data_IF_427290802057
#
_entry.id   IF_427290802057
#
_cell.length_a   1.000
_cell.length_b   1.000
_cell.length_c   1.000
_cell.angle_alpha   90.00
_cell.angle_beta   90.00
_cell.angle_gamma   90.00
#
_symmetry.space_group_name_H-M   'P 1'
#
loop_
_entity.id
_entity.type
_entity.pdbx_description
1 polymer ?
#
# COMPACT_ATOMS: atom_id res chain seq x y z
N UNK A 1 5.82 23.29 -12.12
CA UNK A 1 6.51 22.11 -11.60
C UNK A 1 5.81 21.46 -10.12
N UNK A 2 4.69 21.67 -9.37
CA UNK A 2 4.08 21.18 -8.47
C UNK A 2 2.76 20.51 -8.68
N UNK A 3 2.13 21.34 -10.07
CA UNK A 3 0.71 20.53 -10.84
C UNK A 3 1.20 19.19 -11.33
N UNK A 4 2.49 19.51 -12.18
CA UNK A 4 2.99 17.84 -12.78
C UNK A 4 3.37 17.20 -11.99
N UNK A 5 4.28 17.28 -11.22
CA UNK A 5 4.27 16.31 -9.79
C UNK A 5 2.99 15.63 -9.24
N UNK A 6 2.42 16.87 -8.73
CA UNK A 6 0.83 15.78 -8.63
C UNK A 6 0.10 14.74 -9.25
N UNK A 7 0.25 15.23 -10.83
CA UNK A 7 -0.27 14.64 -11.71
C UNK A 7 0.55 13.17 -11.58
N UNK A 8 1.71 13.13 -11.10
CA UNK A 8 2.44 12.14 -11.55
C UNK A 8 2.16 10.53 -10.23
N UNK A 9 1.73 11.52 -9.56
CA UNK A 9 1.70 10.98 -8.15
C UNK A 9 0.49 10.32 -8.41
N UNK A 10 -0.59 11.21 -8.87
CA UNK A 10 -2.53 10.72 -8.84
C UNK A 10 -2.14 9.19 -9.92
N UNK A 11 -1.57 9.58 -10.90
CA UNK A 11 -1.04 8.06 -12.15
C UNK A 11 -0.35 6.83 -11.46
N UNK A 12 0.51 7.09 -10.48
CA UNK A 12 1.84 6.13 -10.47
C UNK A 12 1.52 5.75 -8.77
N UNK A 13 0.58 5.82 -8.32
CA UNK A 13 0.60 5.57 -6.70
C UNK A 13 0.18 4.24 -6.75
N UNK A 14 -0.50 4.23 -7.32
CA UNK A 14 -1.69 2.23 -7.25
C UNK A 14 -0.72 1.01 -7.81
N UNK A 15 0.03 1.73 -8.80
CA UNK A 15 1.01 0.99 -9.78
C UNK A 15 2.12 0.79 -8.89
N UNK A 16 2.61 1.84 -8.27
CA UNK A 16 3.61 2.00 -7.17
C UNK A 16 3.22 0.82 -6.04
N UNK A 17 2.26 1.25 -5.34
CA UNK A 17 1.85 0.57 -4.51
C UNK A 17 1.66 -1.17 -4.89
N UNK A 18 1.17 -1.36 -5.63
CA UNK A 18 1.07 -2.97 -6.40
C UNK A 18 2.48 -3.49 -6.22
N UNK A 19 3.56 -2.96 -7.09
CA UNK A 19 4.97 -3.69 -7.03
C UNK A 19 5.18 -3.63 -5.99
N UNK A 20 5.28 -3.02 -4.87
CA UNK A 20 5.95 -2.71 -3.28
C UNK A 20 5.14 -3.96 -2.50
N UNK A 21 3.87 -4.13 -2.58
CA UNK A 21 2.67 -5.25 -2.57
C UNK A 21 3.34 -6.77 -2.96
N UNK A 22 3.53 -6.60 -4.04
CA UNK A 22 4.19 -8.29 -4.87
C UNK A 22 5.44 -8.57 -4.22
N UNK A 23 6.43 -7.52 -4.43
CA UNK A 23 7.17 -7.70 -3.35
C UNK A 23 7.52 -8.38 -2.46
N UNK A 24 6.55 -8.16 -1.44
CA UNK A 24 6.31 -8.41 0.29
C UNK A 24 5.36 -9.91 0.10
N UNK A 25 4.57 -10.18 -0.85
CA UNK A 25 4.01 -11.58 -0.54
C UNK A 25 4.99 -12.23 -1.35
N UNK A 26 6.08 -12.18 -2.40
CA UNK A 26 6.80 -13.25 -2.56
C UNK A 26 8.07 -13.08 -1.53
N UNK A 27 8.12 -12.23 -1.44
CA UNK A 27 9.16 -12.72 0.44
C UNK A 27 8.67 -13.64 1.27
N UNK A 28 7.50 -13.39 1.51
CA UNK A 28 6.63 -13.68 2.39
C UNK A 28 6.44 -15.76 1.67
N UNK A 29 6.18 -15.54 1.00
CA UNK A 29 6.10 -17.07 0.24
C UNK A 29 7.33 -17.53 -0.10
N UNK A 30 8.25 -17.11 0.04
CA UNK A 30 9.62 -17.41 -0.46
C UNK A 30 10.00 -17.69 1.32
N UNK A 31 10.22 -17.02 2.48
CA UNK A 31 10.31 -17.73 3.72
C UNK A 31 9.47 -19.03 4.40
N UNK A 32 8.32 -19.13 3.82
CA UNK A 32 7.84 -20.20 3.72
C UNK A 32 8.07 -21.20 3.41
N UNK A 33 8.38 -21.59 2.31
CA UNK A 33 8.84 -22.21 1.36
C UNK A 33 10.36 -23.06 1.67
N UNK A 34 10.87 -22.22 1.48
CA UNK A 34 12.48 -22.22 1.72
C UNK A 34 13.49 -22.20 3.43
N UNK A 35 12.52 -21.61 4.12
CA UNK A 35 13.30 -21.42 5.59
C UNK A 35 12.03 -21.70 6.82
N UNK A 36 11.07 -22.52 6.68
CA UNK A 36 10.04 -23.00 6.88
C UNK A 36 9.82 -21.58 8.46
N UNK A 37 9.84 -20.44 7.53
CA UNK A 37 9.74 -19.59 8.41
C UNK A 37 8.53 -18.50 7.94
N UNK A 38 7.44 -18.51 9.14
CA UNK A 38 6.14 -17.83 8.63
C UNK A 38 5.93 -16.43 8.68
N UNK A 39 6.65 -15.74 7.82
CA UNK A 39 6.16 -14.34 7.61
C UNK A 39 4.83 -14.06 7.28
N UNK A 40 4.00 -14.68 7.57
CA UNK A 40 2.76 -14.65 6.77
C UNK A 40 2.26 -13.68 7.66
N UNK A 41 2.33 -12.26 8.42
CA UNK A 41 1.87 -10.95 8.83
C UNK A 41 2.85 -9.96 7.60
N UNK A 42 3.82 -10.23 7.06
CA UNK A 42 4.78 -9.48 6.18
C UNK A 42 3.91 -9.48 4.36
N UNK A 43 3.12 -11.00 4.40
CA UNK A 43 2.20 -11.12 3.06
C UNK A 43 0.92 -10.26 3.65
N UNK A 44 0.47 -10.14 4.33
CA UNK A 44 -1.03 -9.79 4.68
C UNK A 44 -0.79 -8.26 4.93
N UNK A 45 0.17 -7.84 5.33
CA UNK A 45 0.43 -6.26 5.51
C UNK A 45 1.28 -5.92 3.79
N UNK A 46 1.34 -6.30 3.02
CA UNK A 46 1.73 -6.17 1.61
C UNK A 46 0.42 -5.84 0.87
N UNK A 47 -0.61 -6.88 0.82
CA UNK A 47 -1.67 -7.01 0.46
C UNK A 47 -2.54 -5.68 0.93
N UNK A 48 -3.02 -5.74 2.08
CA UNK A 48 -3.28 -4.40 2.88
C UNK A 48 -2.36 -3.23 2.37
N UNK A 49 -1.39 -3.23 2.02
CA UNK A 49 -0.92 -1.94 1.39
C UNK A 49 -1.33 -1.76 0.11
N UNK A 50 -1.48 -2.79 -1.00
CA UNK A 50 -1.72 -2.81 -2.45
C UNK A 50 -3.61 -2.33 -2.34
N UNK A 51 -4.50 -2.85 -0.75
CA UNK A 51 -5.71 -2.27 -0.99
C UNK A 51 -5.71 -0.82 -1.03
N UNK A 52 -4.90 -0.20 -0.33
CA UNK A 52 -4.69 1.46 0.70
C UNK A 52 -4.06 1.57 -0.39
N UNK A 53 -2.92 1.53 -1.11
CA UNK A 53 -2.94 2.62 -2.07
C UNK A 53 -3.82 2.55 -3.19
N UNK A 54 -4.12 1.34 -4.08
CA UNK A 54 -5.15 1.52 -4.68
C UNK A 54 -6.41 2.32 -4.66
N UNK A 55 -6.91 2.29 -3.28
CA UNK A 55 -8.04 3.37 -2.82
C UNK A 55 -7.70 4.53 -2.99
N UNK A 56 -6.31 4.77 -2.42
CA UNK A 56 -5.67 6.50 -2.34
C UNK A 56 -5.40 6.89 -4.01
N UNK A 57 -5.64 6.08 -4.80
CA UNK A 57 -5.37 6.35 -6.54
C UNK A 57 -6.65 6.36 -6.71
N UNK A 58 -7.52 5.47 -6.47
CA UNK A 58 -9.05 5.50 -6.97
C UNK A 58 -9.98 6.94 -6.65
N UNK A 59 -9.71 7.13 -5.15
CA UNK A 59 -9.70 8.66 -4.75
C UNK A 59 -9.50 9.67 -5.33
N UNK A 60 -8.10 9.92 -5.42
CA UNK A 60 -7.14 11.02 -6.13
C UNK A 60 -7.78 11.07 -7.53
N UNK A 61 -8.15 10.66 -8.06
CA UNK A 61 -8.37 10.41 -9.82
C UNK A 61 -10.08 10.70 -9.86
N UNK A 62 -10.99 10.74 -8.50
CA UNK A 62 -12.29 11.39 -8.89
C UNK A 62 -12.04 12.89 -9.30
N UNK A 63 -13.20 13.24 -9.79
CA UNK A 63 -13.47 15.27 -10.09
C UNK A 63 -13.76 15.80 -8.69
N UNK A 64 -14.01 15.48 -7.70
CA UNK A 64 -13.96 15.62 -6.49
C UNK A 64 -13.18 15.13 -5.45
N UNK A 65 -11.74 14.98 -5.48
CA UNK A 65 -11.27 13.69 -4.41
C UNK A 65 -11.43 14.36 -2.73
N UNK A 66 -12.06 13.31 -1.87
CA UNK A 66 -12.28 13.65 -0.97
C UNK A 66 -11.08 13.40 0.14
N UNK A 67 -10.11 14.45 0.20
CA UNK A 67 -8.86 14.66 1.11
C UNK A 67 -8.91 13.48 2.79
N UNK A 68 -9.74 14.04 3.11
CA UNK A 68 -10.36 13.14 4.31
C UNK A 68 -10.45 11.43 4.46
N UNK A 69 -10.68 11.41 3.26
CA UNK A 69 -10.87 9.94 3.40
C UNK A 69 -9.44 9.02 2.73
N UNK A 70 -8.89 10.12 2.06
CA UNK A 70 -6.92 9.29 1.96
C UNK A 70 -6.49 9.71 3.69
N UNK A 71 -6.72 10.77 3.91
CA UNK A 71 -5.81 10.94 5.16
C UNK A 71 -6.45 9.64 6.19
N UNK A 72 -7.93 9.44 6.38
CA UNK A 72 -8.46 7.87 7.17
C UNK A 72 -7.33 6.53 6.66
N UNK A 73 -7.57 6.61 5.30
CA UNK A 73 -6.82 5.26 4.57
C UNK A 73 -5.16 5.34 5.20
N UNK A 74 -4.28 6.24 4.87
CA UNK A 74 -3.16 6.63 5.44
C UNK A 74 -3.14 5.99 6.89
N UNK A 75 -4.09 6.92 7.91
CA UNK A 75 -3.84 6.77 8.97
C UNK A 75 -3.91 5.57 9.49
N UNK A 76 -4.62 4.29 8.72
CA UNK A 76 -5.08 2.84 9.27
C UNK A 76 -4.14 2.40 8.99
N UNK A 77 -3.61 2.73 7.57
CA UNK A 77 -1.93 1.77 7.26
C UNK A 77 -0.84 2.03 8.06
N UNK A 78 -0.97 3.28 8.89
CA UNK A 78 0.38 3.35 9.78
C UNK A 78 0.33 2.83 11.23
N UNK A 79 -1.11 3.06 11.80
CA UNK A 79 -1.76 1.97 12.85
C UNK A 79 -1.36 0.53 12.52
N UNK A 80 -1.95 -0.28 11.27
CA UNK A 80 -1.53 -1.55 11.17
C UNK A 80 -0.10 -1.90 11.37
N UNK A 81 0.58 -0.76 10.72
CA UNK A 81 2.33 -1.25 10.55
C UNK A 81 3.36 -1.04 11.61
N UNK A 82 2.44 -0.34 12.75
CA UNK A 82 2.69 -0.15 13.91
C UNK A 82 2.82 -0.99 14.73
N UNK A 83 1.47 -1.88 14.43
CA UNK A 83 0.56 -3.34 15.33
C UNK A 83 1.75 -4.09 14.83
N UNK A 84 1.92 -4.50 13.41
CA UNK A 84 3.07 -5.68 13.45
C UNK A 84 4.42 -5.63 13.37
N UNK A 85 4.97 -4.46 13.85
CA UNK A 85 6.10 -4.11 14.33
C UNK A 85 6.19 -4.23 16.04
N UNK A 86 5.03 -3.89 16.43
CA UNK A 86 5.13 -4.16 18.26
C UNK A 86 4.10 -5.34 18.34
#
# INVERSE_FOLDING_TARGET
>A
MIKIMKNLIKKYIGIAGFIVALIGVLISAYYKFYHNNELDSVGEFSLFLMISTMTISNELNKSNPKQWYIYLVTVVLIFCFIYIIY
#
